data_IF_794190590505
#
_entry.id   IF_794190590505
#
_cell.length_a   1.000
_cell.length_b   1.000
_cell.length_c   1.000
_cell.angle_alpha   90.00
_cell.angle_beta   90.00
_cell.angle_gamma   90.00
#
_symmetry.space_group_name_H-M   'P 1'
#
loop_
_entity.id
_entity.type
_entity.pdbx_description
1 polymer ?
#
# COMPACT_ATOMS: atom_id res chain seq x y z
N UNK A 1 11.91 4.03 -19.28
CA UNK A 1 11.50 3.93 -17.88
C UNK A 1 10.73 2.85 -17.15
N UNK A 2 10.82 2.97 -15.88
CA UNK A 2 11.11 1.50 -15.05
C UNK A 2 9.59 1.39 -14.59
N UNK A 3 8.63 2.13 -14.67
CA UNK A 3 7.19 2.39 -14.85
C UNK A 3 6.52 1.26 -15.63
N UNK A 4 6.76 1.92 -16.93
CA UNK A 4 6.47 0.94 -18.39
C UNK A 4 6.46 -0.02 -18.06
N UNK A 5 7.81 -0.83 -17.54
CA UNK A 5 8.37 -2.03 -17.78
C UNK A 5 8.02 -2.74 -16.62
N UNK A 6 7.21 -2.01 -15.59
CA UNK A 6 6.74 -2.77 -13.94
C UNK A 6 5.45 -3.25 -14.29
N UNK A 7 4.46 -1.92 -15.45
CA UNK A 7 3.20 -2.42 -15.61
C UNK A 7 2.81 -3.53 -16.44
N UNK A 8 3.58 -3.55 -17.38
CA UNK A 8 3.79 -4.59 -18.50
C UNK A 8 4.10 -6.26 -17.69
N UNK A 9 5.19 -5.62 -16.65
CA UNK A 9 5.06 -7.47 -15.94
C UNK A 9 4.40 -7.98 -15.38
N UNK A 10 3.66 -6.54 -14.82
CA UNK A 10 2.37 -7.13 -13.62
C UNK A 10 1.03 -7.35 -13.99
N UNK A 11 1.28 -6.66 -15.42
CA UNK A 11 -0.56 -6.32 -15.82
C UNK A 11 -1.46 -5.27 -15.30
N UNK A 12 -0.69 -4.49 -14.55
CA UNK A 12 -1.47 -3.90 -13.69
C UNK A 12 -0.71 -1.90 -13.57
N UNK A 13 -1.58 -1.31 -13.11
CA UNK A 13 -0.62 0.28 -12.67
C UNK A 13 -0.04 0.50 -11.65
N UNK A 14 0.79 0.94 -11.52
CA UNK A 14 2.16 0.62 -10.43
C UNK A 14 1.34 1.56 -8.93
N UNK A 15 1.80 1.52 -8.14
CA UNK A 15 1.62 2.30 -7.14
C UNK A 15 3.03 2.88 -6.52
N UNK A 16 2.61 4.19 -5.95
CA UNK A 16 4.15 4.97 -5.97
C UNK A 16 5.21 4.16 -5.37
N UNK A 17 5.13 2.98 -4.06
CA UNK A 17 6.65 2.71 -3.75
C UNK A 17 7.14 1.89 -4.84
N UNK A 18 6.80 1.22 -5.92
CA UNK A 18 7.01 0.31 -6.24
C UNK A 18 8.51 0.76 -7.27
N UNK A 19 8.02 1.96 -8.33
CA UNK A 19 9.15 2.08 -8.85
C UNK A 19 10.54 2.54 -7.88
N UNK A 20 10.46 2.98 -6.51
CA UNK A 20 11.21 2.95 -5.73
C UNK A 20 12.30 1.16 -5.09
N UNK A 21 10.72 0.39 -4.76
CA UNK A 21 11.38 -0.95 -4.78
C UNK A 21 12.07 -1.40 -5.64
N UNK A 22 11.87 -0.94 -7.09
CA UNK A 22 12.32 -1.48 -7.92
C UNK A 22 13.93 -0.97 -8.15
N UNK A 23 14.05 0.10 -7.82
CA UNK A 23 15.58 0.57 -7.83
C UNK A 23 16.10 0.33 -7.33
N UNK A 24 15.60 -0.01 -5.91
CA UNK A 24 16.95 -0.59 -5.07
C UNK A 24 16.91 -2.00 -4.88
N UNK A 25 15.86 -2.57 -5.71
CA UNK A 25 16.29 -3.76 -6.02
C UNK A 25 17.05 -4.28 -6.99
N UNK A 26 17.02 -2.91 -8.40
CA UNK A 26 17.94 -3.39 -9.13
C UNK A 26 19.66 -2.99 -8.50
N UNK A 27 19.71 -2.11 -7.72
CA UNK A 27 20.49 -1.81 -6.62
C UNK A 27 21.47 -2.60 -6.11
N UNK A 28 20.68 -3.45 -5.45
CA UNK A 28 21.07 -4.71 -4.38
C UNK A 28 21.82 -5.61 -5.27
N UNK A 29 20.82 -5.84 -6.80
CA UNK A 29 21.34 -6.98 -7.10
C UNK A 29 22.72 -6.66 -8.43
N UNK A 30 23.00 -5.35 -8.44
CA UNK A 30 24.29 -4.83 -9.06
C UNK A 30 25.60 -5.13 -7.91
N UNK A 31 25.08 -4.93 -6.27
CA UNK A 31 26.04 -5.24 -5.54
C UNK A 31 25.97 -6.78 -4.80
N UNK A 32 25.22 -7.60 -6.07
CA UNK A 32 25.88 -8.84 -5.43
C UNK A 32 24.37 -9.81 -4.83
N UNK A 33 23.52 -9.42 -3.93
CA UNK A 33 22.46 -9.91 -3.43
C UNK A 33 21.60 -10.63 -4.45
N UNK A 34 21.58 -11.72 -3.77
CA UNK A 34 20.67 -13.21 -4.00
C UNK A 34 18.84 -12.75 -3.51
N UNK A 35 18.77 -11.98 -2.84
CA UNK A 35 17.34 -12.01 -2.02
C UNK A 35 17.66 -10.28 -1.01
N UNK A 36 16.40 -9.97 -0.67
CA UNK A 36 16.34 -8.31 0.38
C UNK A 36 15.09 -9.23 1.18
N UNK A 37 15.34 -8.69 2.17
CA UNK A 37 14.45 -9.02 3.45
C UNK A 37 13.88 -8.17 3.65
N UNK A 38 12.27 -8.33 3.55
CA UNK A 38 11.49 -7.19 4.20
C UNK A 38 10.78 -7.00 5.31
N UNK A 39 10.40 -6.16 5.89
CA UNK A 39 9.20 -5.83 7.23
C UNK A 39 8.04 -5.67 6.86
N UNK A 40 7.56 -5.82 5.63
CA UNK A 40 6.21 -4.60 5.26
C UNK A 40 4.70 -5.54 6.09
N UNK A 41 4.99 -6.54 6.06
CA UNK A 41 3.89 -6.95 6.40
C UNK A 41 3.85 -7.06 8.40
N UNK A 42 4.58 -6.33 9.08
CA UNK A 42 4.78 -6.36 10.77
C UNK A 42 3.87 -5.02 10.57
N UNK A 43 3.79 -4.28 9.51
CA UNK A 43 2.47 -3.41 10.19
C UNK A 43 1.16 -3.55 10.05
N UNK A 44 0.79 -4.72 8.91
CA UNK A 44 -0.78 -5.38 8.57
C UNK A 44 -1.13 -6.00 9.81
N UNK A 45 -0.08 -7.04 10.05
CA UNK A 45 -0.38 -8.28 10.63
C UNK A 45 -0.24 -8.02 12.36
N UNK A 46 0.75 -7.19 12.81
CA UNK A 46 1.19 -6.80 14.11
C UNK A 46 0.99 -5.68 14.78
N UNK A 47 0.11 -4.83 14.37
CA UNK A 47 -0.73 -3.45 14.30
C UNK A 47 -0.09 -2.07 14.24
N UNK A 48 1.03 -1.79 13.19
CA UNK A 48 1.71 -0.97 13.04
C UNK A 48 0.80 -0.32 12.00
N UNK A 49 -0.45 -0.29 11.86
CA UNK A 49 -1.40 0.50 10.53
C UNK A 49 -2.25 1.27 11.76
N UNK A 50 -1.23 2.53 12.44
CA UNK A 50 -1.76 3.53 13.67
C UNK A 50 -2.96 4.25 13.45
N UNK A 51 -3.04 5.13 12.06
CA UNK A 51 -4.41 5.80 11.50
C UNK A 51 -5.39 4.70 11.51
N UNK A 52 -5.03 3.36 11.01
CA UNK A 52 -6.43 2.85 10.44
C UNK A 52 -7.01 1.93 11.55
N UNK A 53 -6.02 1.89 12.94
CA UNK A 53 -6.35 0.98 13.82
C UNK A 53 -7.13 1.70 15.27
N UNK A 54 -6.61 3.21 14.83
CA UNK A 54 -6.72 4.20 15.58
C UNK A 54 -8.19 4.14 16.28
N UNK A 55 -9.23 4.01 15.48
CA UNK A 55 -10.49 3.42 16.04
C UNK A 55 -11.91 2.56 15.14
N UNK A 56 -12.77 2.33 15.47
CA UNK A 56 -13.88 1.45 14.95
C UNK A 56 -14.11 2.66 13.46
N UNK A 57 -14.04 1.85 12.53
CA UNK A 57 -14.94 2.59 11.10
C UNK A 57 -16.31 1.86 10.82
N UNK A 58 -16.96 3.29 10.45
CA UNK A 58 -18.50 2.51 9.65
C UNK A 58 -18.12 2.09 8.28
N UNK A 59 -18.80 1.32 7.62
CA UNK A 59 -18.38 0.56 6.37
C UNK A 59 -18.42 1.53 5.52
N UNK A 60 -19.51 2.99 5.07
CA UNK A 60 -18.91 3.82 4.45
C UNK A 60 -17.80 4.55 4.31
N UNK A 61 -17.49 5.13 5.74
CA UNK A 61 -15.85 5.78 6.04
C UNK A 61 -14.86 4.91 5.37
N UNK A 62 -15.14 3.70 5.80
CA UNK A 62 -13.72 3.04 5.33
C UNK A 62 -13.69 2.97 3.70
N UNK A 63 -14.61 2.33 2.60
CA UNK A 63 -14.89 2.69 1.40
C UNK A 63 -14.57 3.97 0.95
N UNK A 64 -14.58 5.24 1.63
CA UNK A 64 -13.99 5.98 1.22
C UNK A 64 -12.40 6.35 1.56
N UNK A 65 -12.45 6.17 2.57
CA UNK A 65 -10.47 6.09 3.13
C UNK A 65 -9.77 5.31 2.65
N UNK A 66 -10.47 4.18 1.93
CA UNK A 66 -9.28 2.92 1.53
C UNK A 66 -9.58 2.94 -0.07
N UNK A 67 -10.58 3.37 -0.34
CA UNK A 67 -10.37 3.69 -2.56
C UNK A 67 -9.24 4.65 -2.64
N UNK A 68 -8.91 5.49 -2.12
CA UNK A 68 -7.68 6.74 -1.94
C UNK A 68 -8.00 7.55 -2.98
N UNK A 69 -8.53 7.27 -4.38
CA UNK A 69 -8.98 8.27 -5.10
C UNK A 69 -10.68 8.15 -5.14
N UNK A 70 -11.18 8.98 -5.10
CA UNK A 70 -12.84 8.83 -5.52
C UNK A 70 -13.06 8.57 -7.35
N UNK A 71 -13.65 7.38 -7.60
CA UNK A 71 -13.36 7.02 -8.88
C UNK A 71 -14.39 7.90 -9.39
N UNK A 72 -15.33 8.35 -8.90
CA UNK A 72 -16.99 8.53 -9.68
C UNK A 72 -16.05 10.27 -9.61
N UNK A 73 -15.54 10.77 -9.20
CA UNK A 73 -15.04 12.10 -9.27
C UNK A 73 -13.74 12.49 -10.44
N UNK A 74 -13.34 11.06 -10.76
CA UNK A 74 -12.69 10.75 -11.39
C UNK A 74 -12.69 10.26 -13.04
N UNK A 75 -13.40 9.32 -12.94
CA UNK A 75 -13.48 8.53 -14.36
C UNK A 75 -15.14 8.91 -14.90
N UNK A 76 -15.56 9.13 -16.06
CA UNK A 76 -16.89 9.10 -16.37
C UNK A 76 -17.88 7.87 -16.53
N UNK A 77 -17.11 6.71 -16.54
CA UNK A 77 -18.02 5.63 -16.34
C UNK A 77 -17.25 4.81 -15.51
N UNK A 78 -17.39 5.09 -13.95
CA UNK A 78 -16.64 4.43 -12.65
C UNK A 78 -17.42 3.15 -12.53
N UNK A 79 -16.94 1.96 -12.42
CA UNK A 79 -17.26 0.51 -12.06
C UNK A 79 -17.83 0.60 -10.53
N UNK A 80 -18.55 -0.29 -10.04
CA UNK A 80 -19.02 -0.46 -8.69
C UNK A 80 -17.77 -1.54 -7.96
N UNK A 81 -17.38 -0.21 -7.17
CA UNK A 81 -16.16 -1.17 -6.36
C UNK A 81 -16.64 -2.32 -4.86
N UNK A 82 -17.73 -1.48 -4.95
CA UNK A 82 -18.08 -2.17 -3.59
C UNK A 82 -18.30 -3.72 -3.17
N UNK A 83 -18.17 -4.38 -3.98
CA UNK A 83 -17.87 -5.78 -4.13
C UNK A 83 -16.65 -6.54 -3.66
N UNK A 84 -15.38 -5.67 -3.21
CA UNK A 84 -14.40 -6.07 -2.73
C UNK A 84 -14.83 -5.67 -1.22
N UNK A 85 -15.49 -4.62 -0.91
CA UNK A 85 -15.40 -4.28 0.71
C UNK A 85 -16.88 -5.22 1.74
N UNK A 86 -17.99 -5.77 0.21
CA UNK A 86 -18.84 -5.81 1.01
C UNK A 86 -18.62 -7.08 1.80
N UNK A 87 -18.14 -8.16 1.49
CA UNK A 87 -17.59 -9.26 1.96
C UNK A 87 -17.27 -9.46 3.61
N UNK A 88 -16.27 -8.19 4.36
CA UNK A 88 -16.19 -7.46 4.97
C UNK A 88 -17.17 -7.17 5.88
N UNK A 89 -18.46 -6.71 5.40
CA UNK A 89 -19.34 -6.19 6.08
C UNK A 89 -19.87 -6.48 7.55
N UNK A 90 -19.79 -5.98 8.45
CA UNK A 90 -20.29 -6.45 9.87
C UNK A 90 -21.47 -5.35 10.40
N UNK A 91 -22.58 -6.42 10.94
CA UNK A 91 -23.72 -5.76 11.42
C UNK A 91 -24.37 -4.54 10.05
N UNK A 92 -25.74 -3.75 10.38
CA UNK A 92 -25.90 -2.73 9.45
C UNK A 92 -24.86 -2.05 8.93
N UNK A 93 -24.00 -1.42 9.94
CA UNK A 93 -23.13 -0.04 9.03
C UNK A 93 -21.81 -0.16 9.93
N UNK A 94 -21.19 -1.92 10.09
CA UNK A 94 -19.54 -1.80 10.37
C UNK A 94 -18.96 -2.17 9.21
N UNK A 95 -17.85 -2.65 9.53
CA UNK A 95 -17.03 -3.16 8.24
C UNK A 95 -15.84 -4.00 9.39
N UNK A 96 -15.72 -5.37 8.63
CA UNK A 96 -14.17 -6.17 9.64
C UNK A 96 -13.11 -5.27 8.78
N UNK A 97 -12.75 -4.43 9.51
CA UNK A 97 -11.45 -3.40 9.15
C UNK A 97 -10.15 -4.09 9.40
N UNK A 98 -9.85 -5.09 10.14
CA UNK A 98 -9.20 -5.99 10.47
C UNK A 98 -8.63 -7.36 9.83
N UNK A 99 -9.56 -7.69 9.17
CA UNK A 99 -9.59 -9.04 7.70
C UNK A 99 -9.32 -8.15 6.71
N UNK A 100 -9.72 -7.08 6.72
CA UNK A 100 -9.59 -6.16 5.14
C UNK A 100 -8.30 -5.87 5.05
N UNK A 101 -7.66 -5.43 6.69
CA UNK A 101 -6.05 -4.82 6.37
C UNK A 101 -5.31 -6.02 6.00
N UNK A 102 -5.76 -7.16 6.54
CA UNK A 102 -4.40 -8.42 6.57
C UNK A 102 -4.79 -9.01 4.78
N UNK A 103 -6.23 -8.86 4.30
CA UNK A 103 -6.22 -9.96 3.33
C UNK A 103 -6.46 -8.93 2.21
N UNK A 104 -6.75 -7.95 2.10
CA UNK A 104 -6.75 -6.97 0.99
C UNK A 104 -5.33 -6.21 1.12
N UNK A 105 -4.65 -5.53 2.28
CA UNK A 105 -4.04 -4.82 1.81
C UNK A 105 -2.87 -4.58 1.47
N UNK A 106 -2.34 -6.06 2.87
CA UNK A 106 -1.11 -6.55 3.60
C UNK A 106 -0.80 -7.26 1.28
N UNK A 107 -1.99 -8.26 0.88
CA UNK A 107 -1.81 -8.81 0.03
C UNK A 107 -1.28 -7.89 -1.24
N UNK A 108 -1.85 -6.90 -1.62
CA UNK A 108 -1.78 -5.41 -2.65
C UNK A 108 -0.20 -5.13 -2.03
N UNK A 109 -0.12 -4.82 -1.16
CA UNK A 109 1.94 -4.17 -0.64
C UNK A 109 2.60 -5.35 -0.82
N UNK A 110 2.78 -6.02 -0.39
CA UNK A 110 3.64 -7.67 -0.43
C UNK A 110 3.90 -7.95 -1.98
N UNK A 111 2.35 -7.65 -2.63
CA UNK A 111 2.11 -8.44 -4.28
C UNK A 111 3.51 -6.77 -5.07
N UNK A 112 2.93 -6.08 -4.80
CA UNK A 112 3.81 -4.50 -5.29
C UNK A 112 5.79 -4.86 -4.91
N UNK A 113 6.16 -4.94 -3.94
CA UNK A 113 7.20 -5.09 -3.56
C UNK A 113 8.08 -6.06 -4.04
N UNK A 114 7.44 -7.96 -4.12
CA UNK A 114 7.38 -8.80 -4.93
C UNK A 114 7.43 -8.78 -6.24
N UNK A 115 6.77 -8.12 -6.71
CA UNK A 115 6.86 -8.05 -8.24
C UNK A 115 8.21 -7.24 -8.56
N UNK A 116 8.28 -6.20 -8.11
CA UNK A 116 9.42 -4.83 -8.47
C UNK A 116 10.86 -5.59 -8.17
N UNK A 117 10.90 -6.58 -6.96
CA UNK A 117 12.14 -7.63 -6.98
C UNK A 117 12.17 -8.50 -7.87
N UNK A 118 11.30 -9.34 -8.53
CA UNK A 118 11.22 -10.24 -8.88
C UNK A 118 11.72 -9.60 -10.84
N UNK A 119 11.24 -8.42 -11.13
CA UNK A 119 11.58 -7.80 -12.47
C UNK A 119 12.58 -7.40 -12.27
N UNK A 120 13.50 -6.94 -11.10
CA UNK A 120 14.88 -6.48 -10.79
C UNK A 120 15.99 -8.27 -10.69
N UNK A 121 15.03 -9.22 -10.80
CA UNK A 121 16.02 -10.30 -10.82
C UNK A 121 16.68 -10.67 -9.46
N UNK A 122 15.54 -10.48 -8.26
CA UNK A 122 16.22 -10.77 -6.97
C UNK A 122 14.85 -11.19 -6.06
N UNK A 123 15.25 -12.21 -5.26
CA UNK A 123 14.55 -12.63 -4.43
C UNK A 123 13.82 -11.88 -3.24
N UNK A 124 12.49 -11.66 -2.95
CA UNK A 124 11.55 -10.97 -1.97
C UNK A 124 11.45 -12.04 -0.86
N UNK A 125 12.08 -11.36 -0.01
CA UNK A 125 11.60 -12.69 1.31
C UNK A 125 10.71 -11.43 2.35
N UNK A 126 9.83 -11.78 2.99
CA UNK A 126 9.01 -11.36 3.99
C UNK A 126 8.40 -12.06 5.41
N UNK A 127 9.55 -12.22 6.10
CA UNK A 127 9.20 -12.70 7.64
C UNK A 127 7.96 -13.21 8.00
N UNK A 128 6.85 -11.63 8.46
CA UNK A 128 6.48 -11.04 8.56
C UNK A 128 5.14 -11.43 7.51
N UNK A 129 5.22 -12.20 6.54
CA UNK A 129 3.78 -12.76 5.64
C UNK A 129 3.50 -14.15 5.87
N UNK A 130 4.75 -14.69 7.03
CA UNK A 130 3.93 -16.34 7.05
C UNK A 130 3.85 -16.39 8.85
N UNK A 131 3.82 -14.94 9.28
CA UNK A 131 3.72 -15.42 10.34
C UNK A 131 2.32 -15.27 10.61
N UNK A 132 1.69 -15.79 12.03
CA UNK A 132 -0.02 -15.00 12.33
C UNK A 132 0.09 -15.34 13.60
N UNK A 133 -0.81 -14.25 14.56
CA UNK A 133 -0.58 -13.55 15.91
C UNK A 133 -1.46 -14.96 16.10
N UNK A 134 -1.38 -15.77 17.81
CA UNK A 134 -1.83 -16.78 17.88
C UNK A 134 -3.49 -16.31 18.98
N UNK A 135 -2.95 -15.10 19.59
CA UNK A 135 -4.72 -14.27 19.98
C UNK A 135 -5.22 -12.85 18.62
N UNK A 136 -6.14 -12.86 19.04
CA UNK A 136 -6.72 -11.38 18.18
C UNK A 136 -5.79 -10.25 18.78
N UNK A 137 -5.30 -9.34 17.50
CA UNK A 137 -4.77 -8.02 18.14
C UNK A 137 -5.13 -7.18 19.01
N UNK A 138 -4.64 -6.81 20.18
CA UNK A 138 -5.06 -5.84 21.02
C UNK A 138 -5.08 -4.66 20.86
N UNK A 139 -6.17 -4.26 20.34
CA UNK A 139 -6.29 -3.11 19.64
C UNK A 139 -6.39 -1.88 20.97
N UNK A 140 -6.61 -1.93 22.34
CA UNK A 140 -6.77 -0.93 23.58
C UNK A 140 -4.88 -0.68 23.19
N UNK A 141 -4.20 -1.61 23.30
CA UNK A 141 -2.55 -1.62 23.53
C UNK A 141 -2.23 -0.11 21.99
N UNK A 142 -2.82 -0.96 20.84
CA UNK A 142 -2.18 -0.13 19.68
C UNK A 142 -3.13 1.60 19.89
N UNK A 143 -4.32 1.46 20.14
CA UNK A 143 -4.91 2.67 20.67
C UNK A 143 -4.10 3.51 21.56
N UNK A 144 -3.43 2.91 22.91
CA UNK A 144 -2.71 3.87 23.62
C UNK A 144 -1.67 4.04 23.44
N UNK A 145 -0.69 3.61 21.54
CA UNK A 145 0.79 4.21 21.21
C UNK A 145 1.12 3.04 20.94
N UNK A 146 1.32 1.87 21.42
CA UNK A 146 1.74 0.84 21.13
C UNK A 146 1.41 -0.19 20.04
N UNK A 147 1.92 0.66 19.36
CA UNK A 147 1.81 -0.56 17.79
C UNK A 147 3.51 -1.26 17.81
N UNK A 148 2.91 -2.15 16.68
CA UNK A 148 4.04 -3.07 16.49
C UNK A 148 4.02 -4.11 18.34
N UNK A 149 3.25 -4.34 19.59
CA UNK A 149 3.24 -4.19 20.74
C UNK A 149 4.33 -5.39 20.35
N UNK A 150 3.74 -6.71 20.20
CA UNK A 150 4.83 -8.12 20.27
C UNK A 150 6.33 -8.30 20.02
N UNK A 151 6.58 -7.49 18.22
CA UNK A 151 7.56 -7.11 17.82
C UNK A 151 8.17 -6.64 18.56
N UNK A 152 8.07 -5.43 19.19
CA UNK A 152 8.97 -4.41 20.27
C UNK A 152 9.10 -5.25 21.08
N UNK A 153 7.87 -5.80 22.45
CA UNK A 153 8.25 -6.29 23.35
C UNK A 153 8.92 -8.06 22.96
N UNK A 154 9.14 -8.36 21.48
CA UNK A 154 10.01 -9.60 21.34
C UNK A 154 11.98 -9.02 21.43
N UNK A 155 11.54 -7.72 20.68
CA UNK A 155 13.30 -6.97 20.56
C UNK A 155 13.69 -6.64 21.73
N UNK A 156 12.96 -6.00 22.86
CA UNK A 156 13.31 -6.05 24.10
C UNK A 156 14.01 -6.88 24.68
N UNK A 157 13.62 -8.25 24.45
CA UNK A 157 13.68 -9.56 25.54
C UNK A 157 15.29 -10.08 24.66
N UNK A 158 15.21 -9.95 23.28
CA UNK A 158 16.46 -10.29 22.37
C UNK A 158 17.35 -9.08 22.77
N UNK A 159 17.57 -7.58 22.63
CA UNK A 159 18.18 -6.78 22.32
C UNK A 159 18.19 -5.70 23.71
N UNK A 160 18.12 -6.31 24.76
CA UNK A 160 17.94 -5.22 25.60
C UNK A 160 18.79 -3.90 25.83
N UNK A 161 20.00 -3.81 25.06
CA UNK A 161 20.77 -2.70 25.15
C UNK A 161 20.53 -1.89 24.28
N UNK A 162 19.65 -2.24 22.92
CA UNK A 162 19.46 -1.48 22.36
C UNK A 162 17.84 -1.27 22.16
N UNK A 163 18.28 0.38 22.16
CA UNK A 163 17.12 1.46 21.97
C UNK A 163 16.20 0.92 20.40
N UNK A 164 14.76 0.99 21.15
CA UNK A 164 13.84 0.71 19.43
C UNK A 164 13.71 2.16 18.97
N UNK A 165 14.23 2.09 17.75
CA UNK A 165 13.65 3.35 17.06
C UNK A 165 12.67 3.89 16.67
N UNK A 166 12.55 4.81 16.73
CA UNK A 166 11.43 5.57 16.15
C UNK A 166 10.96 4.96 14.84
N UNK A 167 9.32 5.07 14.24
CA UNK A 167 9.04 4.82 13.49
C UNK A 167 9.22 5.66 12.47
N UNK A 168 9.71 5.84 11.05
CA UNK A 168 9.88 6.98 10.03
C UNK A 168 9.18 6.20 9.14
N UNK A 169 8.33 7.00 8.58
CA UNK A 169 7.44 6.53 7.49
C UNK A 169 8.58 6.63 6.04
N UNK A 170 7.93 5.52 4.79
CA UNK A 170 8.78 5.83 4.22
C UNK A 170 8.07 6.96 3.00
N UNK A 171 9.69 7.53 2.81
CA UNK A 171 9.56 9.19 1.78
C UNK A 171 8.89 9.12 0.77
N UNK A 172 7.91 9.39 -0.14
CA UNK A 172 7.39 9.29 -1.15
C UNK A 172 7.37 10.49 -1.53
N UNK A 173 8.41 11.72 -2.25
CA UNK A 173 8.38 12.84 -2.95
C UNK A 173 7.03 13.31 -4.60
N UNK A 174 5.96 12.05 -3.81
CA UNK A 174 4.49 11.79 -4.67
C UNK A 174 4.31 13.95 -5.46
N UNK A 175 4.33 14.46 -4.62
CA UNK A 175 3.96 16.04 -4.64
C UNK A 175 4.99 16.74 -5.33
N UNK A 176 6.28 16.21 -5.52
CA UNK A 176 6.95 17.08 -6.55
C UNK A 176 7.26 16.21 -7.78
N UNK A 177 6.57 14.98 -7.79
CA UNK A 177 7.19 14.18 -9.04
C UNK A 177 5.34 14.75 -10.03
N UNK A 178 4.32 14.97 -9.42
CA UNK A 178 3.12 15.50 -10.13
C UNK A 178 3.00 16.98 -10.26
N UNK A 179 4.04 17.57 -9.58
CA UNK A 179 3.50 19.33 -9.63
C UNK A 179 3.18 20.03 -11.03
N UNK A 180 4.18 18.94 -12.03
CA UNK A 180 4.23 19.65 -13.60
C UNK A 180 3.23 18.84 -14.42
N UNK A 181 2.23 17.45 -13.35
CA UNK A 181 1.61 17.47 -14.12
C UNK A 181 0.02 18.05 -14.39
N UNK A 182 -0.56 18.28 -15.69
CA UNK A 182 -1.31 19.20 -15.53
C UNK A 182 -3.33 17.98 -15.80
N UNK A 183 -2.66 16.87 -15.80
CA UNK A 183 -3.66 15.67 -15.69
C UNK A 183 -4.08 14.78 -17.08
N UNK A 184 -4.83 13.84 -16.55
CA UNK A 184 -4.78 13.03 -17.81
C UNK A 184 -5.29 13.37 -19.05
N UNK A 185 -4.99 13.23 -20.41
CA UNK A 185 -5.40 13.63 -21.61
C UNK A 185 -6.96 12.54 -22.18
N UNK A 186 -6.85 11.02 -21.65
CA UNK A 186 -7.83 9.94 -22.45
C UNK A 186 -9.50 10.53 -21.77
N UNK A 187 -10.00 10.24 -23.09
CA UNK A 187 -11.19 10.54 -22.89
C UNK A 187 -12.13 10.15 -21.45
N UNK A 188 -11.46 8.39 -20.99
CA UNK A 188 -12.16 8.26 -19.86
C UNK A 188 -12.31 9.16 -18.30
N UNK A 189 -11.43 10.12 -19.03
CA UNK A 189 -10.90 10.84 -17.46
C UNK A 189 -12.13 12.13 -17.36
N UNK A 190 -12.36 12.31 -16.27
CA UNK A 190 -13.38 14.08 -15.92
C UNK A 190 -12.22 15.29 -15.94
N UNK A 191 -12.91 15.69 -16.84
CA UNK A 191 -12.02 17.31 -17.02
C UNK A 191 -11.97 17.91 -16.13
N UNK A 192 -10.86 18.12 -15.44
CA UNK A 192 -9.95 18.49 -14.14
C UNK A 192 -10.29 18.01 -12.67
N UNK A 193 -10.30 17.04 -13.51
CA UNK A 193 -11.02 15.43 -12.23
C UNK A 193 -9.24 15.64 -10.96
N UNK A 194 -8.13 16.59 -11.75
CA UNK A 194 -7.02 16.40 -10.68
C UNK A 194 -6.85 17.33 -9.38
N UNK A 195 -7.83 18.77 -9.35
CA UNK A 195 -8.11 19.95 -9.23
C UNK A 195 -7.49 19.63 -7.74
N UNK A 196 -8.29 18.85 -7.04
CA UNK A 196 -8.07 18.55 -5.58
C UNK A 196 -7.37 17.57 -4.82
N UNK A 197 -7.28 16.94 -6.05
CA UNK A 197 -5.79 15.92 -5.46
C UNK A 197 -4.62 16.03 -5.03
N UNK A 198 -4.06 15.14 -3.82
CA UNK A 198 -3.00 15.18 -3.25
C UNK A 198 -1.73 14.98 -4.60
N UNK A 199 -0.59 14.50 -4.13
CA UNK A 199 0.39 14.37 -5.15
C UNK A 199 0.41 12.55 -5.31
N UNK A 200 0.23 11.94 -3.96
CA UNK A 200 0.11 10.66 -3.86
C UNK A 200 -1.10 10.27 -5.14
N UNK A 201 -2.52 10.46 -4.79
CA UNK A 201 -3.78 10.43 -5.48
C UNK A 201 -3.53 10.60 -7.10
N UNK A 202 -2.77 12.00 -7.21
CA UNK A 202 -2.65 12.20 -9.11
C UNK A 202 -1.60 11.06 -9.31
N UNK A 203 -0.42 10.88 -8.83
CA UNK A 203 0.32 9.58 -9.17
C UNK A 203 -0.60 8.24 -9.53
N UNK A 204 -1.45 8.17 -8.79
CA UNK A 204 -2.23 6.97 -9.08
C UNK A 204 -3.10 7.26 -10.20
N UNK A 205 -3.87 8.32 -10.53
CA UNK A 205 -4.52 8.38 -11.91
C UNK A 205 -3.36 8.29 -12.97
N UNK A 206 -2.32 9.04 -12.81
CA UNK A 206 -1.67 9.40 -13.84
C UNK A 206 -1.09 7.56 -14.18
N UNK A 207 -1.14 7.13 -13.23
CA UNK A 207 -0.05 5.56 -13.53
C UNK A 207 -1.69 5.23 -14.08
N UNK A 208 -2.70 4.77 -14.15
CA UNK A 208 -3.66 4.28 -14.38
C UNK A 208 -4.42 4.93 -15.92
N UNK A 209 -3.58 5.85 -16.01
CA UNK A 209 -3.80 6.34 -17.21
C UNK A 209 -2.54 5.82 -18.02
N UNK A 210 -1.49 6.01 -17.57
CA UNK A 210 -0.13 5.29 -18.37
C UNK A 210 -0.19 3.71 -18.97
N UNK A 211 -1.11 3.60 -17.72
CA UNK A 211 -1.01 1.74 -17.81
C UNK A 211 -2.09 1.46 -19.29
N UNK A 212 -3.61 2.01 -19.08
CA UNK A 212 -4.59 2.54 -20.42
C UNK A 212 -3.42 2.64 -21.69
N UNK A 213 -2.78 3.32 -21.94
CA UNK A 213 -2.10 3.58 -23.25
C UNK A 213 -1.52 2.90 -23.56
N UNK A 214 -0.53 1.86 -22.51
CA UNK A 214 0.14 0.61 -22.88
C UNK A 214 -0.09 -0.70 -23.24
N UNK A 215 -0.90 -0.60 -22.73
CA UNK A 215 -2.03 -1.96 -23.07
C UNK A 215 -3.20 -1.51 -24.43
N UNK A 216 -2.64 -0.04 -24.80
CA UNK A 216 -3.91 -0.14 -26.02
C UNK A 216 -5.57 -0.02 -25.87
N UNK A 217 -6.13 -0.31 -23.82
CA UNK A 217 -7.20 -0.34 -23.98
C UNK A 217 -7.81 0.85 -24.53
#
# INVERSE_FOLDING_TARGET
DCMDALMIHDGSPTIPNEPQAYKMAKKAKEDGASYIIYGDCADTEFGGMDRLLSRDWSYDEWVQRFSFVNHKKVLKDPVDITSVYNQYRKGKNGIDFISFISEVYAVSAAGALSNACKYAGVKSVDPYERLKMAEPLDLKRVRSGESKYLIRDLFRIKYPELEIPEKLPMSRPAEDWMKSWEGPRREEFLPGCIKDLTGEQKFLVYSLERFLNLMEI
#
